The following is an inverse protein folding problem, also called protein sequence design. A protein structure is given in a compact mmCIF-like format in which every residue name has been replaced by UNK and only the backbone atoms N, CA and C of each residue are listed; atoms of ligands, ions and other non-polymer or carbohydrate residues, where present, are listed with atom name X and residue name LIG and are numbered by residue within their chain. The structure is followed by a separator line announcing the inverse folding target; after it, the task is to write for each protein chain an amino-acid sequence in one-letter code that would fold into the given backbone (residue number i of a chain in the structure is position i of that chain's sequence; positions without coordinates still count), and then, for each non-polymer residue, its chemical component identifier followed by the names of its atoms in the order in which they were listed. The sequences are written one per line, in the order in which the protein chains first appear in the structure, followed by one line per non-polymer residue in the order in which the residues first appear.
data_IF_647530538871
#
_entry.id   IF_647530538871
#
_cell.length_a   1.000
_cell.length_b   1.000
_cell.length_c   1.000
_cell.angle_alpha   90.00
_cell.angle_beta   90.00
_cell.angle_gamma   90.00
#
_symmetry.space_group_name_H-M   'P 1'
#
loop_
_entity.id
_entity.type
_entity.pdbx_description
1 polymer ?
#
# COMPACT_ATOMS: atom_id res chain seq x y z
N UNK A 1 22.88 9.81 -41.06
CA UNK A 1 22.46 10.99 -39.72
C UNK A 1 21.94 10.18 -38.99
N UNK A 2 22.34 9.28 -37.99
CA UNK A 2 21.74 8.80 -36.62
C UNK A 2 21.48 9.58 -35.48
N UNK A 3 20.28 10.32 -35.21
CA UNK A 3 19.89 11.00 -34.19
C UNK A 3 20.19 10.60 -32.71
N UNK A 4 20.80 10.27 -32.12
CA UNK A 4 21.24 9.64 -30.72
C UNK A 4 20.35 10.44 -29.52
N UNK A 5 18.77 9.82 -29.69
CA UNK A 5 18.27 11.07 -28.56
C UNK A 5 19.20 10.24 -26.95
N UNK A 6 19.79 11.04 -26.69
CA UNK A 6 20.30 11.27 -25.54
C UNK A 6 19.14 11.46 -24.09
N UNK A 7 18.93 9.82 -24.10
CA UNK A 7 18.07 9.54 -22.67
C UNK A 7 18.72 10.07 -21.34
N UNK A 8 18.18 11.33 -21.28
CA UNK A 8 18.78 11.62 -19.68
C UNK A 8 18.15 11.27 -19.05
N UNK A 9 18.43 10.27 -17.84
CA UNK A 9 18.06 9.74 -16.71
C UNK A 9 18.27 10.07 -15.48
N UNK A 10 18.65 11.30 -15.32
CA UNK A 10 18.36 11.82 -13.80
C UNK A 10 18.04 13.64 -14.03
N UNK A 11 17.40 13.77 -13.07
CA UNK A 11 16.72 14.86 -12.94
C UNK A 11 16.05 15.59 -13.85
N UNK A 12 14.34 15.54 -13.54
CA UNK A 12 13.28 16.72 -13.89
C UNK A 12 13.59 17.84 -13.51
N UNK A 13 13.83 18.82 -14.53
CA UNK A 13 14.87 20.14 -14.52
C UNK A 13 13.77 21.08 -14.01
N UNK A 14 13.82 22.29 -13.73
CA UNK A 14 12.92 23.32 -13.41
C UNK A 14 12.01 23.63 -14.42
N UNK A 15 12.17 23.27 -16.07
CA UNK A 15 11.13 23.02 -16.82
C UNK A 15 10.14 22.28 -16.69
N UNK A 16 10.81 21.33 -16.89
CA UNK A 16 9.63 19.94 -16.35
C UNK A 16 8.80 20.02 -15.24
N UNK A 17 8.90 20.62 -14.34
CA UNK A 17 8.24 20.77 -13.06
C UNK A 17 6.89 21.90 -13.29
N UNK A 18 7.08 22.73 -13.81
CA UNK A 18 6.11 23.98 -14.50
C UNK A 18 5.30 23.28 -15.70
N UNK A 19 6.21 22.35 -16.08
CA UNK A 19 4.78 21.88 -17.50
C UNK A 19 3.64 20.82 -16.43
N UNK A 20 4.79 20.08 -15.59
CA UNK A 20 3.71 19.10 -14.88
C UNK A 20 2.95 19.80 -13.85
N UNK A 21 2.94 21.55 -13.00
CA UNK A 21 1.93 21.79 -12.34
C UNK A 21 0.86 21.99 -13.24
N UNK A 22 1.34 22.66 -14.78
CA UNK A 22 0.43 23.35 -15.29
C UNK A 22 -0.55 22.15 -15.85
N UNK A 23 -0.55 20.85 -15.65
CA UNK A 23 -1.27 19.22 -15.97
C UNK A 23 -1.93 19.34 -15.08
N UNK A 24 -1.87 19.91 -13.77
CA UNK A 24 -1.91 19.46 -11.94
C UNK A 24 -1.61 18.57 -11.16
N UNK A 25 -0.13 18.31 -11.51
CA UNK A 25 0.80 17.36 -11.11
C UNK A 25 1.86 18.37 -9.93
N UNK A 26 1.39 17.91 -9.33
CA UNK A 26 2.48 18.77 -8.22
C UNK A 26 3.57 18.12 -8.00
N UNK A 27 5.12 18.00 -8.11
CA UNK A 27 6.29 17.25 -7.77
C UNK A 27 6.39 16.86 -6.22
N UNK A 28 5.56 17.29 -5.24
CA UNK A 28 5.99 17.06 -3.98
C UNK A 28 5.28 15.48 -3.44
N UNK A 29 4.79 14.90 -4.93
CA UNK A 29 4.43 13.26 -4.94
C UNK A 29 5.01 12.96 -3.90
N UNK A 30 6.75 12.54 -3.20
CA UNK A 30 7.07 11.72 -2.30
C UNK A 30 7.03 12.05 -1.23
N UNK A 31 6.54 13.38 -0.90
CA UNK A 31 6.34 14.01 0.62
C UNK A 31 5.19 13.56 0.88
N UNK A 32 4.11 13.72 -0.13
CA UNK A 32 2.76 13.18 0.31
C UNK A 32 2.33 11.82 0.58
N UNK A 33 3.38 11.26 -0.57
CA UNK A 33 3.33 9.34 -0.23
C UNK A 33 3.86 9.29 0.77
N UNK A 34 5.21 9.55 1.32
CA UNK A 34 5.45 9.40 2.79
C UNK A 34 4.40 9.80 3.89
N UNK A 35 4.00 11.27 3.75
CA UNK A 35 3.17 11.30 5.18
C UNK A 35 2.10 10.59 5.23
N UNK A 36 1.84 10.41 3.91
CA UNK A 36 0.11 9.18 3.77
C UNK A 36 0.12 7.73 3.77
N UNK A 37 1.83 7.16 3.52
CA UNK A 37 2.28 5.93 4.05
C UNK A 37 3.07 5.32 5.05
N UNK A 38 3.83 6.33 5.00
CA UNK A 38 5.09 6.30 5.64
C UNK A 38 6.05 6.46 5.21
N UNK A 39 7.96 7.27 6.06
CA UNK A 39 8.74 7.70 5.12
C UNK A 39 9.20 6.17 4.48
N UNK A 40 9.37 6.54 2.92
CA UNK A 40 10.14 5.39 2.14
C UNK A 40 9.28 4.90 1.48
N UNK A 41 7.75 5.44 1.03
CA UNK A 41 7.04 4.77 0.90
C UNK A 41 7.17 5.04 -0.92
N UNK A 42 7.79 5.20 -1.65
CA UNK A 42 8.27 5.15 -2.63
C UNK A 42 9.38 4.23 -3.30
N UNK A 43 10.20 4.05 -2.12
CA UNK A 43 11.75 3.50 -1.84
C UNK A 43 11.67 2.13 -2.94
N UNK A 44 12.52 1.76 -3.81
CA UNK A 44 12.61 0.37 -4.19
C UNK A 44 12.85 -0.26 -2.89
N UNK A 45 12.15 -1.46 -2.94
CA UNK A 45 12.62 -2.83 -1.47
C UNK A 45 13.57 -3.22 -1.91
N UNK A 46 14.33 -2.51 -0.52
CA UNK A 46 15.86 -2.88 -0.56
C UNK A 46 15.87 -4.75 -0.65
N UNK A 47 16.88 -5.20 -1.54
CA UNK A 47 17.62 -6.26 -1.37
C UNK A 47 17.61 -6.43 -0.37
N UNK A 48 17.38 -7.76 0.47
CA UNK A 48 17.50 -8.17 1.65
C UNK A 48 19.01 -8.29 1.74
N UNK A 49 19.75 -7.34 2.94
CA UNK A 49 21.29 -7.28 3.58
C UNK A 49 21.52 -8.57 3.60
N UNK A 50 22.49 -9.48 3.02
CA UNK A 50 22.71 -10.59 3.96
C UNK A 50 22.56 -11.99 3.38
N UNK A 51 21.90 -12.04 1.88
CA UNK A 51 21.99 -13.18 1.57
C UNK A 51 23.25 -13.46 0.56
N UNK A 52 24.04 -14.68 0.75
CA UNK A 52 24.94 -14.63 -0.22
C UNK A 52 25.10 -14.64 -1.47
N UNK A 53 25.73 -13.91 -2.22
CA UNK A 53 25.59 -13.90 -4.01
C UNK A 53 26.01 -16.07 -4.27
N UNK A 54 24.99 -15.95 -5.15
CA UNK A 54 24.79 -17.45 -6.12
C UNK A 54 25.86 -17.29 -7.18
N UNK A 55 26.82 -17.53 -6.75
CA UNK A 55 28.18 -17.27 -7.96
C UNK A 55 27.82 -18.17 -9.29
N UNK A 56 27.69 -17.60 -10.29
CA UNK A 56 27.36 -18.15 -11.55
C UNK A 56 26.83 -16.86 -12.95
N UNK A 57 28.06 -16.62 -13.16
CA UNK A 57 28.75 -16.26 -14.62
C UNK A 57 27.54 -14.78 -15.42
N UNK A 58 28.25 -13.94 -15.14
CA UNK A 58 28.79 -12.71 -16.39
C UNK A 58 27.29 -13.19 -17.57
N UNK A 59 26.80 -12.04 -17.74
CA UNK A 59 26.71 -11.00 -18.87
C UNK A 59 25.60 -9.91 -18.41
N UNK A 60 26.06 -8.79 -18.75
CA UNK A 60 25.01 -7.81 -18.08
C UNK A 60 23.83 -7.62 -18.96
N UNK A 61 22.62 -7.73 -18.06
CA UNK A 61 21.23 -7.49 -18.25
C UNK A 61 20.76 -6.56 -17.01
N UNK A 62 20.83 -5.81 -17.34
CA UNK A 62 19.99 -4.65 -16.48
C UNK A 62 18.31 -4.88 -16.50
N UNK A 63 18.27 -5.60 -15.43
CA UNK A 63 16.51 -6.27 -15.49
C UNK A 63 15.63 -5.42 -15.36
N UNK A 64 16.05 -4.36 -15.35
CA UNK A 64 15.25 -2.87 -15.31
C UNK A 64 13.90 -3.03 -16.34
N UNK A 65 12.47 -2.96 -16.11
CA UNK A 65 11.43 -3.73 -16.55
C UNK A 65 11.20 -4.88 -16.69
N UNK A 66 10.46 -5.38 -15.79
CA UNK A 66 9.08 -6.05 -15.49
C UNK A 66 8.02 -5.41 -14.12
N UNK A 67 6.83 -4.39 -14.63
CA UNK A 67 6.61 -4.08 -13.30
C UNK A 67 5.49 -4.94 -13.06
N UNK A 68 6.03 -6.04 -12.22
CA UNK A 68 5.25 -7.36 -11.87
C UNK A 68 5.83 -7.93 -10.22
N UNK A 69 6.02 -6.47 -9.64
CA UNK A 69 6.28 -6.48 -8.26
C UNK A 69 5.39 -6.45 -7.20
N UNK A 70 4.38 -7.90 -7.35
CA UNK A 70 3.66 -7.30 -6.37
C UNK A 70 3.65 -6.75 -5.00
N UNK A 71 2.78 -5.18 -4.90
CA UNK A 71 2.77 -4.99 -3.86
C UNK A 71 2.80 -5.72 -2.50
N UNK A 72 3.81 -5.72 -1.09
CA UNK A 72 3.97 -6.37 -0.45
C UNK A 72 2.89 -5.82 0.30
N UNK A 73 1.74 -6.93 1.43
CA UNK A 73 1.31 -5.96 2.27
C UNK A 73 2.20 -5.73 3.65
N UNK A 74 1.99 -4.50 4.11
CA UNK A 74 2.75 -4.02 5.47
C UNK A 74 2.50 -5.40 6.52
N UNK A 75 3.06 -5.68 7.98
CA UNK A 75 2.96 -6.55 8.56
C UNK A 75 1.30 -5.94 9.75
N UNK A 76 0.99 -4.84 9.90
CA UNK A 76 0.10 -4.19 10.11
C UNK A 76 -1.34 -4.80 8.89
N UNK A 77 -1.08 -4.78 7.87
CA UNK A 77 -1.83 -5.15 6.84
C UNK A 77 -2.44 -6.68 6.77
N UNK A 78 -1.26 -7.09 6.94
CA UNK A 78 -1.87 -8.96 6.64
C UNK A 78 -1.95 -9.18 8.02
N UNK A 79 -2.24 -8.70 8.99
CA UNK A 79 -2.56 -9.01 10.55
C UNK A 79 -4.16 -8.15 10.94
N UNK A 80 -4.72 -7.78 9.90
CA UNK A 80 -6.33 -6.97 9.76
C UNK A 80 -6.70 -7.96 8.47
N UNK A 81 -5.99 -8.67 7.37
CA UNK A 81 -6.78 -9.63 6.84
C UNK A 81 -6.65 -10.97 7.64
N UNK A 82 -5.68 -11.12 8.37
CA UNK A 82 -5.80 -12.33 9.06
C UNK A 82 -7.14 -12.41 10.04
N UNK A 83 -7.33 -11.34 10.79
CA UNK A 83 -7.90 -10.97 12.03
C UNK A 83 -9.45 -10.85 10.73
N UNK A 84 -9.32 -10.33 9.62
CA UNK A 84 -10.93 -9.99 8.86
C UNK A 84 -11.33 -11.97 8.63
N UNK A 85 -10.44 -12.72 8.38
CA UNK A 85 -10.61 -14.13 8.01
C UNK A 85 -11.65 -14.71 8.95
N UNK A 86 -10.96 -14.44 10.66
CA UNK A 86 -11.29 -14.84 11.93
C UNK A 86 -12.69 -14.61 11.42
N UNK A 87 -12.97 -12.85 12.01
CA UNK A 87 -14.67 -12.38 11.80
C UNK A 87 -15.25 -13.29 10.51
N UNK A 88 -14.74 -13.86 9.44
CA UNK A 88 -16.09 -14.59 8.77
C UNK A 88 -15.90 -16.01 9.43
N UNK A 89 -15.30 -16.65 9.61
CA UNK A 89 -14.93 -17.95 10.43
C UNK A 89 -16.19 -17.53 11.62
N UNK A 90 -15.58 -17.20 12.61
CA UNK A 90 -16.78 -16.62 13.56
C UNK A 90 -18.28 -16.40 13.52
N UNK A 91 -18.71 -15.83 12.91
CA UNK A 91 -20.29 -15.89 11.80
C UNK A 91 -20.40 -17.10 10.39
N UNK A 92 -19.69 -18.04 10.33
CA UNK A 92 -19.58 -19.18 9.76
C UNK A 92 -19.89 -18.71 8.24
N UNK A 93 -19.79 -17.25 7.74
CA UNK A 93 -19.60 -16.91 6.69
C UNK A 93 -18.67 -17.77 5.32
N UNK A 94 -19.20 -18.13 4.32
CA UNK A 94 -18.00 -18.92 3.26
C UNK A 94 -17.31 -17.97 2.47
N UNK A 95 -17.51 -16.48 2.63
CA UNK A 95 -16.90 -15.59 1.17
C UNK A 95 -16.59 -14.55 2.83
N UNK A 96 -15.23 -13.66 2.58
CA UNK A 96 -14.72 -12.24 3.27
C UNK A 96 -15.41 -11.71 2.25
N UNK A 97 -16.28 -11.20 2.92
CA UNK A 97 -17.09 -9.13 2.71
C UNK A 97 -16.33 -8.05 3.26
N UNK A 98 -16.38 -6.73 2.78
CA UNK A 98 -15.85 -6.09 3.10
C UNK A 98 -16.66 -5.73 4.95
N UNK A 99 -17.49 -6.29 5.47
CA UNK A 99 -17.89 -6.20 6.25
C UNK A 99 -16.44 -6.80 7.67
N UNK A 100 -16.40 -8.17 6.76
CA UNK A 100 -15.45 -9.03 7.64
C UNK A 100 -13.93 -8.02 7.71
N UNK A 101 -13.54 -7.05 6.36
CA UNK A 101 -12.21 -6.32 6.53
C UNK A 101 -12.85 -5.13 7.18
N UNK A 102 -13.58 -4.72 7.25
CA UNK A 102 -13.96 -3.42 8.65
C UNK A 102 -13.79 -3.99 10.16
N UNK A 103 -14.50 -4.96 10.20
CA UNK A 103 -14.31 -6.00 11.76
C UNK A 103 -13.02 -6.28 11.94
N UNK A 104 -12.04 -6.71 11.20
CA UNK A 104 -10.64 -7.23 11.09
C UNK A 104 -10.18 -6.02 10.79
N UNK A 105 -10.27 -4.33 10.53
CA UNK A 105 -9.50 -3.56 11.07
C UNK A 105 -9.64 -3.28 12.17
N UNK A 106 -11.08 -2.89 12.64
CA UNK A 106 -11.17 -2.71 14.20
C UNK A 106 -10.48 -3.21 15.37
N UNK A 107 -10.40 -4.70 14.79
CA UNK A 107 -9.97 -5.25 16.00
C UNK A 107 -8.43 -5.70 15.93
N UNK A 108 -7.64 -5.00 14.62
CA UNK A 108 -6.38 -5.00 14.20
C UNK A 108 -5.69 -4.30 15.55
N UNK A 109 -6.06 -2.68 15.87
CA UNK A 109 -5.91 -1.99 16.90
C UNK A 109 -4.79 -0.91 16.10
N UNK A 110 -4.78 -0.90 14.97
CA UNK A 110 -3.59 -0.07 14.54
C UNK A 110 -3.55 1.43 14.44
N UNK A 111 -2.64 1.93 14.73
CA UNK A 111 -2.80 3.25 15.12
C UNK A 111 -3.86 4.05 14.05
N UNK A 112 -3.36 3.98 12.73
CA UNK A 112 -4.04 4.62 11.42
C UNK A 112 -5.27 4.39 11.57
N UNK A 113 -5.77 2.90 12.08
CA UNK A 113 -7.46 2.95 12.05
C UNK A 113 -8.08 3.85 13.16
N UNK A 114 -7.62 3.69 14.24
CA UNK A 114 -7.82 4.98 15.60
C UNK A 114 -7.73 6.05 14.62
N UNK A 115 -6.72 6.55 14.32
CA UNK A 115 -6.61 8.15 14.09
C UNK A 115 -7.83 8.52 12.55
N UNK A 116 -8.04 7.50 12.18
CA UNK A 116 -9.30 7.97 10.80
C UNK A 116 -10.61 7.70 11.78
N UNK A 117 -10.89 6.85 12.88
CA UNK A 117 -12.46 7.24 13.68
C UNK A 117 -12.13 8.14 14.09
N UNK A 118 -10.74 8.58 14.71
CA UNK A 118 -10.90 9.80 15.96
C UNK A 118 -11.33 11.37 14.90
N UNK A 119 -10.67 11.10 13.41
CA UNK A 119 -10.70 11.93 12.53
C UNK A 119 -12.46 12.11 11.79
N UNK A 120 -12.88 10.76 12.11
CA UNK A 120 -14.46 10.81 11.33
C UNK A 120 -15.75 11.49 12.78
N UNK A 121 -15.06 11.71 13.63
CA UNK A 121 -15.65 11.69 14.89
C UNK A 121 -16.61 10.69 14.99
N UNK A 122 -16.42 9.23 15.11
CA UNK A 122 -17.21 8.26 15.22
C UNK A 122 -16.54 7.07 16.10
N UNK A 123 -17.20 6.93 17.00
CA UNK A 123 -16.73 5.79 17.62
C UNK A 123 -16.96 3.91 17.20
N UNK A 124 -15.61 3.47 17.21
CA UNK A 124 -15.90 2.21 16.48
C UNK A 124 -16.40 1.14 17.09
N UNK A 125 -17.00 1.00 18.09
CA UNK A 125 -17.64 -0.08 18.74
C UNK A 125 -19.03 -0.21 18.55
N UNK A 126 -20.15 1.15 18.55
CA UNK A 126 -21.21 1.19 17.51
C UNK A 126 -21.38 0.53 16.34
N UNK A 127 -19.93 1.17 15.72
CA UNK A 127 -19.97 0.53 14.56
C UNK A 127 -19.60 -1.00 14.30
N UNK A 128 -19.33 -1.42 15.09
CA UNK A 128 -18.76 -2.42 15.28
C UNK A 128 -19.95 -4.38 15.41
N UNK A 129 -20.39 -3.01 16.13
CA UNK A 129 -22.01 -3.95 16.57
C UNK A 129 -23.05 -4.12 15.62
N UNK A 130 -22.93 -2.46 15.10
CA UNK A 130 -24.17 -2.30 13.27
C UNK A 130 -24.00 -3.48 12.48
N UNK A 131 -21.90 -3.65 12.06
CA UNK A 131 -21.69 -4.15 11.10
C UNK A 131 -22.13 -5.54 11.58
N UNK A 132 -21.68 -6.26 12.70
CA UNK A 132 -22.25 -7.78 12.88
C UNK A 132 -24.09 -7.83 12.80
N UNK A 133 -24.68 -6.83 13.55
CA UNK A 133 -26.04 -7.29 13.54
C UNK A 133 -26.47 -7.22 11.66
N UNK A 134 -25.75 -6.64 10.99
CA UNK A 134 -26.12 -6.15 9.38
C UNK A 134 -26.15 -7.82 8.72
N UNK A 135 -24.63 -8.38 9.38
CA UNK A 135 -24.28 -9.74 8.69
C UNK A 135 -24.90 -11.08 9.48
N UNK A 136 -25.89 -10.74 10.11
CA UNK A 136 -26.52 -12.05 10.81
C UNK A 136 -28.08 -11.77 10.11
N UNK A 137 -28.22 -10.70 9.47
CA UNK A 137 -29.98 -10.19 8.44
C UNK A 137 -29.76 -11.16 7.59
N UNK A 138 -28.11 -11.35 6.77
CA UNK A 138 -27.63 -11.94 5.63
C UNK A 138 -27.28 -13.31 5.57
N UNK A 139 -26.85 -13.80 6.93
CA UNK A 139 -27.37 -15.32 6.51
C UNK A 139 -28.44 -15.91 6.88
#
# INVERSE_FOLDING_TARGET
VRALVVRDTDTLGPGDAEALRTLGIDLDVRRRTDAAFGEGALDRPSEPDGGRPRRGFVFGRDRSARPAGRIRFTPRAKKALELSLREALAVKDRHIGVEHVLLGLLRSDDRLTRELFERLGVDPDPVRDLVLADLRRAA
#
